data_IF_618257331940
#
_entry.id   IF_618257331940
#
_cell.length_a   1.000
_cell.length_b   1.000
_cell.length_c   1.000
_cell.angle_alpha   90.00
_cell.angle_beta   90.00
_cell.angle_gamma   90.00
#
_symmetry.space_group_name_H-M   'P 1'
#
loop_
_entity.id
_entity.type
_entity.pdbx_description
1 polymer ?
#
# COMPACT_ATOMS: atom_id res chain seq x y z
N UNK A 1 -47.59 35.24 20.32
CA UNK A 1 -47.30 33.70 21.62
C UNK A 1 -47.02 32.65 20.54
N UNK A 2 -47.47 32.54 19.25
CA UNK A 2 -46.89 31.28 18.49
C UNK A 2 -45.21 31.44 18.23
N UNK A 3 -44.58 32.19 18.13
CA UNK A 3 -42.97 31.99 17.27
C UNK A 3 -42.11 31.84 18.45
N UNK A 4 -42.67 31.91 19.67
CA UNK A 4 -42.08 31.64 20.96
C UNK A 4 -41.93 30.27 21.17
N UNK A 5 -43.04 29.06 21.12
CA UNK A 5 -43.21 27.74 21.05
C UNK A 5 -42.67 26.63 19.34
N UNK A 6 -42.83 27.65 18.35
CA UNK A 6 -42.05 27.18 17.11
C UNK A 6 -40.58 27.29 17.38
N UNK A 7 -39.61 28.11 17.85
CA UNK A 7 -38.40 28.14 18.42
C UNK A 7 -38.06 27.40 19.26
N UNK A 8 -38.73 26.89 20.54
CA UNK A 8 -38.13 26.20 21.11
C UNK A 8 -38.54 24.67 20.60
N UNK A 9 -39.45 24.23 19.62
CA UNK A 9 -39.72 23.20 19.21
C UNK A 9 -38.33 22.74 17.98
N UNK A 10 -37.80 23.52 17.34
CA UNK A 10 -36.65 24.11 16.37
C UNK A 10 -35.52 23.49 17.27
N UNK A 11 -35.03 24.02 18.30
CA UNK A 11 -33.59 23.99 18.90
C UNK A 11 -33.29 22.63 19.23
N UNK A 12 -34.38 21.62 19.59
CA UNK A 12 -34.01 20.28 20.07
C UNK A 12 -33.67 19.33 18.83
N UNK A 13 -34.87 19.59 17.80
CA UNK A 13 -34.74 19.21 16.53
C UNK A 13 -33.32 19.02 15.58
N UNK A 14 -32.73 20.50 15.95
CA UNK A 14 -31.56 20.82 15.23
C UNK A 14 -30.03 20.00 16.10
N UNK A 15 -30.17 19.82 17.07
CA UNK A 15 -29.40 18.79 18.16
C UNK A 15 -29.31 17.64 17.66
N UNK A 16 -30.39 17.30 17.13
CA UNK A 16 -30.78 15.73 17.19
C UNK A 16 -30.13 15.14 15.44
N UNK A 17 -29.68 16.37 14.98
CA UNK A 17 -29.70 16.22 13.25
C UNK A 17 -27.82 16.20 13.48
N UNK A 18 -26.94 16.57 14.13
CA UNK A 18 -25.66 16.45 14.51
C UNK A 18 -24.97 15.47 14.99
N UNK A 19 -25.96 14.34 15.49
CA UNK A 19 -25.55 13.27 16.37
C UNK A 19 -25.25 12.02 15.17
N UNK A 20 -25.11 12.18 13.74
CA UNK A 20 -24.94 10.97 12.97
C UNK A 20 -23.64 10.99 12.06
N UNK A 21 -22.53 11.87 12.30
CA UNK A 21 -21.34 11.37 11.42
C UNK A 21 -20.93 10.06 12.32
N UNK A 22 -21.35 9.04 12.18
CA UNK A 22 -20.48 7.90 11.88
C UNK A 22 -19.49 7.61 10.80
N UNK A 23 -18.43 7.74 11.55
CA UNK A 23 -17.05 7.82 9.93
C UNK A 23 -17.67 6.61 9.56
N UNK A 24 -18.11 6.64 8.22
CA UNK A 24 -17.80 5.50 7.39
C UNK A 24 -16.17 5.36 6.95
N UNK A 25 -16.05 3.78 7.97
CA UNK A 25 -14.69 3.45 7.66
C UNK A 25 -14.68 2.62 6.51
N UNK A 26 -14.24 2.96 5.46
CA UNK A 26 -14.72 2.62 4.05
C UNK A 26 -13.31 1.35 3.76
N UNK A 27 -13.00 0.51 4.77
CA UNK A 27 -12.50 -0.69 4.83
C UNK A 27 -13.09 -1.65 4.87
N UNK A 28 -13.39 -2.10 3.73
CA UNK A 28 -14.46 -3.81 4.01
C UNK A 28 -13.81 -4.84 4.32
N UNK A 29 -12.83 -4.82 5.20
CA UNK A 29 -12.11 -5.69 5.62
C UNK A 29 -12.50 -5.94 7.40
N UNK A 30 -12.84 -7.46 7.13
CA UNK A 30 -12.84 -7.61 8.91
C UNK A 30 -11.70 -8.01 8.95
N UNK A 31 -11.18 -7.02 10.00
CA UNK A 31 -9.37 -7.38 10.42
C UNK A 31 -9.80 -7.66 11.93
N UNK A 32 -9.75 -9.00 11.91
CA UNK A 32 -9.93 -9.77 13.30
C UNK A 32 -8.43 -9.80 14.31
N UNK A 33 -7.85 -9.39 13.58
CA UNK A 33 -5.82 -9.29 14.58
C UNK A 33 -6.16 -7.73 15.33
N UNK A 34 -5.06 -7.69 16.23
CA UNK A 34 -4.79 -6.28 16.86
C UNK A 34 -3.27 -5.92 16.39
N UNK A 35 -2.60 -6.51 16.12
CA UNK A 35 -1.10 -6.33 15.34
C UNK A 35 -0.37 -7.05 14.79
N UNK A 36 0.16 -6.31 14.06
CA UNK A 36 1.24 -7.28 12.88
C UNK A 36 2.56 -6.73 13.01
N UNK A 37 3.97 -7.94 12.94
CA UNK A 37 5.14 -7.86 12.48
C UNK A 37 5.56 -7.24 11.02
N UNK A 38 6.10 -6.48 10.65
CA UNK A 38 6.46 -6.10 9.34
C UNK A 38 7.59 -6.41 9.10
N UNK A 39 8.41 -6.64 8.11
CA UNK A 39 10.15 -7.19 8.41
C UNK A 39 10.73 -6.16 7.54
N UNK A 40 11.63 -5.76 7.61
CA UNK A 40 12.29 -4.96 6.28
C UNK A 40 12.52 -5.86 5.50
N UNK A 41 12.24 -5.78 4.47
CA UNK A 41 12.71 -6.57 2.74
C UNK A 41 13.80 -6.64 2.67
N UNK A 42 14.02 -7.43 2.55
CA UNK A 42 15.80 -8.09 1.83
C UNK A 42 16.06 -7.92 0.29
N UNK A 43 17.33 -7.41 0.02
CA UNK A 43 17.64 -6.97 -1.62
C UNK A 43 18.35 -8.06 -2.07
N UNK A 44 17.38 -8.85 -2.71
CA UNK A 44 17.66 -9.88 -3.69
C UNK A 44 18.19 -9.76 -5.19
N UNK A 45 17.88 -8.28 -5.49
CA UNK A 45 17.71 -8.07 -6.84
C UNK A 45 19.39 -8.17 -7.65
N UNK A 46 19.62 -8.49 -8.17
CA UNK A 46 20.98 -7.76 -9.28
C UNK A 46 21.36 -7.15 -9.29
N UNK A 47 20.64 -5.87 -9.68
CA UNK A 47 21.08 -4.29 -9.30
C UNK A 47 20.29 -3.84 -7.63
N UNK A 48 21.59 -3.32 -7.02
CA UNK A 48 21.69 -3.30 -5.52
C UNK A 48 21.25 -1.62 -5.46
N UNK A 49 20.19 -0.87 -5.17
CA UNK A 49 20.23 0.36 -5.03
C UNK A 49 20.14 0.05 -3.09
N UNK A 50 20.63 0.58 -2.62
CA UNK A 50 21.11 0.68 -1.19
C UNK A 50 19.88 1.13 -0.36
N UNK A 51 19.47 2.12 -0.62
CA UNK A 51 18.03 2.56 0.17
C UNK A 51 16.73 2.06 -0.60
N UNK A 52 16.53 0.85 -1.60
CA UNK A 52 15.73 0.59 -2.14
C UNK A 52 14.60 -0.84 -1.45
N UNK A 53 15.17 -1.13 -0.71
CA UNK A 53 14.72 -1.96 0.74
C UNK A 53 14.31 -1.13 1.71
N UNK A 54 14.13 -0.15 2.81
CA UNK A 54 14.00 0.69 3.16
C UNK A 54 12.39 1.63 2.66
N UNK A 55 12.97 2.33 1.69
CA UNK A 55 12.05 2.72 0.88
C UNK A 55 10.47 1.83 0.51
N UNK A 56 11.07 0.55 0.22
CA UNK A 56 9.55 0.02 0.05
C UNK A 56 8.92 -1.13 0.99
N UNK A 57 10.06 -1.11 2.35
CA UNK A 57 9.78 -1.36 3.63
C UNK A 57 8.23 -0.23 4.22
N UNK A 58 8.80 1.01 4.46
CA UNK A 58 7.86 2.15 4.69
C UNK A 58 6.87 2.20 3.71
N UNK A 59 6.87 2.63 2.45
CA UNK A 59 5.88 1.91 1.82
C UNK A 59 4.35 1.28 2.13
N UNK A 60 4.87 -0.17 2.36
CA UNK A 60 3.96 -1.17 2.82
C UNK A 60 3.83 -0.82 4.08
N UNK A 61 4.79 -0.94 4.86
CA UNK A 61 4.62 -0.34 6.57
C UNK A 61 3.33 0.62 6.30
N UNK A 62 3.47 1.97 5.80
CA UNK A 62 2.60 2.96 6.07
C UNK A 62 1.14 2.48 5.52
N UNK A 63 1.03 2.11 4.55
CA UNK A 63 -0.06 1.76 3.63
C UNK A 63 -0.88 0.91 4.42
N UNK A 64 -0.33 -0.18 5.12
CA UNK A 64 -0.89 -0.91 5.92
C UNK A 64 -1.79 -0.65 7.32
N UNK A 65 -0.89 0.01 8.36
CA UNK A 65 -1.37 0.88 9.46
C UNK A 65 -1.61 1.89 9.49
N UNK A 66 -1.87 2.48 8.06
CA UNK A 66 -2.78 3.57 7.94
C UNK A 66 -4.66 3.01 7.67
N UNK A 67 -4.53 2.03 7.07
CA UNK A 67 -5.38 1.41 6.58
C UNK A 67 -6.28 0.25 7.55
N UNK A 68 -5.45 -0.38 8.43
CA UNK A 68 -5.74 -1.45 9.23
C UNK A 68 -5.85 -0.59 10.57
N UNK A 69 -5.42 0.24 11.01
CA UNK A 69 -5.15 0.36 13.08
C UNK A 69 -4.34 -0.71 13.51
N UNK A 70 -4.12 -1.61 12.71
CA UNK A 70 -3.40 -2.28 13.45
C UNK A 70 -2.21 -1.89 13.91
N UNK A 71 -1.50 -2.50 15.48
CA UNK A 71 -0.57 -2.05 16.00
C UNK A 71 0.90 -2.71 15.76
N UNK A 72 2.03 -1.95 15.45
CA UNK A 72 3.32 -2.67 14.78
C UNK A 72 4.13 -3.04 16.10
N UNK A 73 4.32 -4.41 16.02
CA UNK A 73 5.08 -5.04 17.17
C UNK A 73 6.47 -5.72 16.46
N UNK A 74 7.37 -6.56 17.62
CA UNK A 74 8.55 -6.97 16.84
C UNK A 74 8.56 -7.97 17.96
N UNK A 75 7.53 -8.89 18.18
CA UNK A 75 7.54 -10.07 18.65
C UNK A 75 7.45 -11.68 17.62
N UNK A 76 7.35 -12.76 18.41
CA UNK A 76 7.91 -13.94 17.87
C UNK A 76 6.41 -14.68 17.17
N UNK A 77 5.61 -14.21 17.89
CA UNK A 77 4.00 -14.66 17.40
C UNK A 77 2.97 -13.48 17.18
N UNK A 78 3.18 -12.26 16.34
CA UNK A 78 2.13 -11.57 15.98
C UNK A 78 0.53 -12.27 15.71
N UNK A 79 -0.28 -11.50 15.57
CA UNK A 79 -1.24 -11.73 14.94
C UNK A 79 -0.96 -12.19 13.40
N UNK A 80 -0.57 -11.45 12.74
CA UNK A 80 0.31 -11.03 10.95
C UNK A 80 1.49 -11.00 11.27
N UNK A 81 1.88 -11.46 10.53
CA UNK A 81 3.49 -11.36 10.16
C UNK A 81 3.88 -10.91 8.61
N UNK A 82 4.28 -10.35 8.08
CA UNK A 82 4.99 -9.92 6.31
C UNK A 82 6.13 -9.84 6.57
N UNK A 83 6.51 -10.63 5.50
CA UNK A 83 7.80 -10.78 5.70
C UNK A 83 8.06 -10.73 3.42
N UNK A 84 9.50 -10.71 3.08
CA UNK A 84 9.21 -10.42 2.12
C UNK A 84 10.92 -10.35 1.46
N UNK A 85 11.34 -10.33 -0.08
CA UNK A 85 12.79 -9.79 -0.96
C UNK A 85 12.17 -8.84 -1.93
N UNK A 86 13.34 -8.03 -2.63
CA UNK A 86 12.89 -7.98 -3.37
C UNK A 86 13.49 -9.11 -4.86
N UNK A 87 12.77 -9.36 -5.69
CA UNK A 87 13.53 -10.13 -6.43
C UNK A 87 14.44 -9.76 -7.98
N UNK A 88 13.45 -8.75 -7.89
CA UNK A 88 13.91 -7.76 -9.36
C UNK A 88 13.99 -6.03 -9.12
N UNK A 89 14.78 -5.15 -9.67
CA UNK A 89 15.41 -4.20 -10.05
C UNK A 89 15.46 -3.98 -11.05
N UNK A 90 14.84 -3.79 -12.62
CA UNK A 90 15.30 -3.55 -13.91
C UNK A 90 14.83 -2.33 -14.94
N UNK A 91 15.79 -2.21 -15.87
CA UNK A 91 15.17 -1.01 -16.67
C UNK A 91 15.44 -1.72 -17.83
N UNK A 92 14.41 -1.72 -18.59
CA UNK A 92 13.98 -2.23 -20.15
C UNK A 92 14.29 -1.06 -21.22
N UNK A 93 14.17 -0.96 -22.67
CA UNK A 93 13.21 -0.45 -23.44
C UNK A 93 12.31 -0.59 -23.99
N UNK A 94 11.43 0.05 -24.09
CA UNK A 94 9.96 -0.01 -24.44
C UNK A 94 9.00 1.10 -25.75
N UNK A 95 8.76 0.01 -27.14
CA UNK A 95 8.07 1.09 -27.80
C UNK A 95 8.99 1.38 -29.18
N UNK A 96 9.90 0.35 -29.31
CA UNK A 96 10.73 0.43 -30.64
C UNK A 96 10.22 -0.57 -32.20
N UNK A 97 9.05 0.50 -32.35
CA UNK A 97 8.21 0.46 -33.35
C UNK A 97 7.94 1.13 -34.34
N UNK A 98 9.08 0.97 -35.37
CA UNK A 98 8.77 1.47 -37.07
C UNK A 98 10.04 3.72 -36.63
N UNK A 99 9.81 3.93 -37.82
CA UNK A 99 10.89 5.17 -38.27
C UNK A 99 10.87 6.14 -37.05
N UNK A 100 9.78 6.34 -36.13
CA UNK A 100 9.96 7.22 -35.07
C UNK A 100 10.06 7.14 -34.13
N UNK A 101 10.78 6.76 -33.37
CA UNK A 101 11.51 5.74 -31.99
C UNK A 101 11.38 7.16 -31.08
N UNK A 102 9.89 7.30 -30.46
CA UNK A 102 9.40 7.86 -28.99
C UNK A 102 9.82 6.38 -28.18
N UNK A 103 11.17 6.00 -28.02
CA UNK A 103 11.65 4.96 -27.18
C UNK A 103 11.94 5.69 -25.75
N UNK A 104 10.51 4.81 -24.68
CA UNK A 104 10.70 5.02 -23.37
C UNK A 104 11.27 3.47 -22.50
N UNK A 105 12.26 3.85 -21.42
CA UNK A 105 12.65 3.20 -20.43
C UNK A 105 11.31 2.85 -19.30
N UNK A 106 11.47 1.36 -19.46
CA UNK A 106 10.45 1.36 -18.21
C UNK A 106 11.50 0.47 -16.91
N UNK A 107 11.24 1.17 -15.66
CA UNK A 107 11.45 0.28 -14.12
C UNK A 107 10.64 -0.42 -13.96
N UNK A 108 11.05 -1.80 -13.83
CA UNK A 108 10.43 -2.66 -13.00
C UNK A 108 10.78 -2.77 -12.02
N UNK A 109 10.21 -3.39 -10.83
CA UNK A 109 10.20 -3.81 -9.72
C UNK A 109 9.35 -4.94 -9.30
N UNK A 110 9.86 -6.08 -8.74
CA UNK A 110 9.21 -7.27 -8.34
C UNK A 110 9.79 -7.71 -6.73
N UNK A 111 8.50 -8.14 -6.60
CA UNK A 111 8.47 -8.03 -4.41
C UNK A 111 8.12 -9.66 -4.80
N UNK A 112 8.93 -10.89 -3.81
CA UNK A 112 8.09 -11.52 -3.50
C UNK A 112 7.81 -11.70 -1.89
N UNK A 113 6.65 -11.80 -1.18
CA UNK A 113 6.18 -11.45 -0.12
C UNK A 113 5.55 -12.92 0.45
N UNK A 114 5.49 -13.21 1.70
CA UNK A 114 4.79 -13.99 2.47
C UNK A 114 4.33 -13.54 3.21
N UNK A 115 2.87 -13.36 3.62
CA UNK A 115 2.15 -13.04 4.68
C UNK A 115 1.68 -14.70 5.86
N UNK A 116 1.47 -14.05 6.70
CA UNK A 116 1.40 -15.34 7.72
C UNK A 116 -0.36 -14.22 8.47
N UNK A 117 -1.35 -15.20 8.45
CA UNK A 117 -2.69 -15.15 9.85
C UNK A 117 -2.68 -15.87 10.84
N UNK A 118 -2.02 -16.21 12.01
CA UNK A 118 -2.47 -16.74 12.87
C UNK A 118 -3.87 -17.22 13.30
N UNK A 119 -4.45 -16.19 12.86
CA UNK A 119 -6.41 -16.27 13.29
C UNK A 119 -7.05 -17.06 12.09
N UNK A 120 -6.32 -17.15 11.24
CA UNK A 120 -7.04 -17.68 9.91
C UNK A 120 -5.66 -18.43 8.77
N UNK A 121 -5.17 -19.43 8.58
CA UNK A 121 -4.10 -19.94 8.43
C UNK A 121 -4.64 -19.91 6.65
N UNK A 122 -5.90 -20.21 6.28
CA UNK A 122 -6.33 -20.14 5.09
C UNK A 122 -6.08 -18.87 4.28
N UNK A 123 -5.81 -17.90 4.78
CA UNK A 123 -5.61 -16.19 4.63
C UNK A 123 -3.76 -16.18 4.18
N UNK A 124 -2.76 -17.26 4.34
CA UNK A 124 -1.46 -17.38 4.34
C UNK A 124 -1.60 -17.29 2.77
N UNK A 125 0.13 -16.69 1.86
CA UNK A 125 0.50 -16.81 0.55
C UNK A 125 2.04 -16.43 1.00
N UNK A 126 2.38 -17.09 0.27
CA UNK A 126 3.41 -16.63 -0.73
C UNK A 126 3.54 -16.08 -1.92
N UNK A 127 3.26 -15.20 -2.61
CA UNK A 127 3.63 -14.30 -3.95
C UNK A 127 4.13 -13.49 -4.41
N UNK A 128 4.57 -13.11 -5.66
CA UNK A 128 5.09 -12.30 -6.21
C UNK A 128 4.21 -11.28 -6.94
N UNK A 129 4.45 -9.96 -6.49
CA UNK A 129 4.21 -8.39 -6.96
C UNK A 129 5.13 -7.63 -7.35
N UNK A 130 4.91 -7.61 -9.22
CA UNK A 130 5.49 -6.81 -9.92
C UNK A 130 4.90 -5.91 -10.46
N UNK A 131 5.05 -4.53 -10.18
CA UNK A 131 4.85 -3.29 -10.56
C UNK A 131 6.06 -2.59 -11.75
N UNK A 132 5.69 -1.52 -12.53
CA UNK A 132 6.32 -0.53 -13.24
C UNK A 132 6.08 0.71 -13.26
N UNK A 133 6.57 1.36 -14.17
CA UNK A 133 6.56 2.62 -14.31
C UNK A 133 7.78 3.22 -15.36
N UNK A 134 7.11 4.09 -16.63
CA UNK A 134 7.65 4.25 -17.88
C UNK A 134 8.31 5.82 -17.34
N UNK A 135 9.55 6.01 -18.29
CA UNK A 135 10.42 7.04 -18.38
C UNK A 135 10.65 7.12 -19.02
N UNK A 136 11.23 8.81 -20.14
CA UNK A 136 11.35 9.04 -21.25
C UNK A 136 12.77 8.33 -21.47
N UNK A 137 13.44 7.91 -22.37
CA UNK A 137 14.51 7.68 -22.99
C UNK A 137 15.51 8.35 -22.76
N UNK A 138 15.30 10.02 -23.18
CA UNK A 138 16.26 10.87 -23.10
C UNK A 138 16.62 11.60 -21.85
N UNK A 139 15.95 10.85 -20.70
CA UNK A 139 16.05 11.12 -19.48
C UNK A 139 17.11 10.19 -18.64
N UNK A 140 17.95 10.27 -17.95
CA UNK A 140 18.94 9.78 -17.03
C UNK A 140 18.29 8.74 -15.91
N UNK A 141 18.27 8.17 -15.83
CA UNK A 141 17.44 6.74 -14.65
C UNK A 141 17.50 7.60 -13.44
N UNK A 142 19.17 8.00 -12.88
CA UNK A 142 19.15 8.95 -11.85
C UNK A 142 18.22 10.01 -11.45
N UNK A 143 17.98 11.24 -12.53
CA UNK A 143 16.85 11.88 -12.70
C UNK A 143 15.60 11.73 -12.25
N UNK A 144 15.17 10.98 -12.26
CA UNK A 144 13.60 10.43 -12.30
C UNK A 144 13.21 9.10 -11.53
N UNK A 145 14.34 8.32 -10.82
CA UNK A 145 14.11 7.34 -10.09
C UNK A 145 13.75 7.60 -8.76
N UNK A 146 14.21 8.21 -7.97
CA UNK A 146 13.14 8.65 -7.12
C UNK A 146 11.63 8.72 -6.99
N UNK A 147 11.06 9.16 -8.21
CA UNK A 147 9.74 9.60 -8.44
C UNK A 147 8.95 8.27 -8.78
N UNK A 148 9.76 7.67 -9.48
CA UNK A 148 9.68 6.22 -10.15
C UNK A 148 9.26 5.22 -9.34
N UNK A 149 10.27 4.65 -8.18
CA UNK A 149 10.31 4.38 -7.06
C UNK A 149 9.39 4.96 -6.15
N UNK A 150 8.85 5.95 -5.92
CA UNK A 150 7.51 6.53 -4.94
C UNK A 150 6.35 5.77 -5.81
N UNK A 151 5.75 6.19 -7.08
CA UNK A 151 5.16 5.54 -7.73
C UNK A 151 4.96 3.90 -7.81
N UNK A 152 5.87 3.27 -8.31
CA UNK A 152 6.05 1.75 -8.05
C UNK A 152 5.41 1.24 -6.90
N UNK A 153 6.29 2.19 -5.51
CA UNK A 153 6.33 1.32 -4.41
C UNK A 153 4.77 1.66 -3.73
N UNK A 154 3.54 3.10 -3.82
CA UNK A 154 2.41 2.76 -3.76
C UNK A 154 1.53 1.94 -4.25
N UNK A 155 1.75 1.58 -5.87
CA UNK A 155 1.33 0.62 -6.38
C UNK A 155 1.38 -1.34 -5.63
N UNK A 156 2.83 -1.30 -5.21
CA UNK A 156 3.23 -2.17 -4.60
C UNK A 156 2.11 -2.49 -3.24
N UNK A 157 2.40 -1.41 -2.41
CA UNK A 157 2.01 -1.45 -1.38
C UNK A 157 0.56 -1.50 -1.27
N UNK A 158 -0.22 -0.96 -2.44
CA UNK A 158 -1.48 -1.32 -2.71
C UNK A 158 -2.16 -2.73 -2.68
N UNK A 159 -1.32 -3.52 -4.16
CA UNK A 159 -1.63 -4.49 -3.92
C UNK A 159 -1.38 -5.24 -3.01
N UNK A 160 -0.13 -4.88 -2.45
CA UNK A 160 0.02 -6.08 -1.44
C UNK A 160 -0.98 -5.82 -0.05
N UNK A 161 -1.43 -4.67 0.39
CA UNK A 161 -2.64 -4.80 1.54
C UNK A 161 -4.15 -5.02 0.56
N UNK A 162 -3.66 -5.05 -0.61
CA UNK A 162 -5.48 -5.72 -0.87
C UNK A 162 -5.22 -7.14 -1.00
N UNK A 163 -4.22 -7.88 -1.25
CA UNK A 163 -4.58 -9.57 -1.14
C UNK A 163 -4.52 -9.88 0.01
N UNK A 164 -3.59 -9.04 1.53
CA UNK A 164 -3.93 -9.77 2.37
C UNK A 164 -4.79 -9.23 2.98
N UNK A 165 -5.53 -7.77 3.11
CA UNK A 165 -6.74 -7.63 4.03
C UNK A 165 -7.95 -7.35 3.49
N UNK A 166 -8.06 -7.51 1.87
CA UNK A 166 -9.32 -7.59 1.51
C UNK A 166 -9.75 -8.61 0.49
N UNK A 167 -10.68 -8.90 1.19
CA UNK A 167 -11.08 -10.51 0.38
C UNK A 167 -11.90 -9.97 -0.59
N UNK A 168 -11.41 -11.06 -1.72
CA UNK A 168 -12.08 -11.03 -2.88
C UNK A 168 -12.73 -12.17 -3.01
#
# INVERSE_FOLDING_TARGET
MIHKHLLTLLLPLLLFAMAGCKVYSFSGASIEGKNINIHQLENRARNIMPSLSATLSDKIRQRILSQTGLKPVTIDEPDYDLSGHITAYEVTVTGATGVQVASKNRLTISLEITFKNRLNDKADFTQTFTRFSDFNASQILQSVERALIEDIGNQLADDIFNKAFVNW
#
